data_IF_574632642169
#
_entry.id   IF_574632642169
#
_cell.length_a   1.000
_cell.length_b   1.000
_cell.length_c   1.000
_cell.angle_alpha   90.00
_cell.angle_beta   90.00
_cell.angle_gamma   90.00
#
_symmetry.space_group_name_H-M   'P 1'
#
loop_
_entity.id
_entity.type
_entity.pdbx_description
1 polymer ?
#
# COMPACT_ATOMS: atom_id res chain seq x y z
N UNK A 1 11.88 -3.25 -102.17
CA UNK A 1 11.33 -2.94 -101.00
C UNK A 1 10.31 -3.95 -100.20
N UNK A 2 10.92 -4.91 -99.67
CA UNK A 2 10.36 -5.73 -98.93
C UNK A 2 9.29 -5.38 -97.96
N UNK A 3 7.88 -5.69 -98.27
CA UNK A 3 6.76 -6.03 -97.24
C UNK A 3 6.67 -6.89 -96.61
N UNK A 4 6.66 -6.14 -95.30
CA UNK A 4 6.93 -7.68 -93.99
C UNK A 4 4.96 -7.12 -93.41
N UNK A 5 4.53 -8.48 -93.40
CA UNK A 5 3.26 -9.02 -92.95
C UNK A 5 2.68 -8.59 -91.28
N UNK A 6 1.95 -8.49 -91.39
CA UNK A 6 1.30 -8.03 -89.76
C UNK A 6 2.17 -8.78 -88.57
N UNK A 7 1.64 -10.48 -88.94
CA UNK A 7 2.48 -11.29 -87.98
C UNK A 7 3.97 -11.62 -88.15
N UNK A 8 4.78 -11.37 -89.22
CA UNK A 8 5.95 -11.19 -89.04
C UNK A 8 6.44 -10.18 -87.89
N UNK A 9 5.66 -8.69 -87.30
CA UNK A 9 6.18 -8.07 -86.82
C UNK A 9 5.99 -7.76 -85.38
N UNK A 10 4.74 -8.96 -85.25
CA UNK A 10 4.38 -9.72 -84.01
C UNK A 10 6.01 -9.83 -83.00
N UNK A 11 6.51 -11.17 -83.65
CA UNK A 11 7.65 -11.89 -83.12
C UNK A 11 9.14 -10.84 -83.31
N UNK A 12 9.07 -9.93 -83.74
CA UNK A 12 10.25 -8.75 -84.32
C UNK A 12 11.11 -8.23 -83.30
N UNK A 13 12.34 -8.72 -82.71
CA UNK A 13 13.49 -8.36 -82.00
C UNK A 13 13.06 -6.79 -81.39
N UNK A 14 12.37 -5.98 -82.66
CA UNK A 14 12.19 -4.24 -82.77
C UNK A 14 11.47 -4.25 -81.43
N UNK A 15 10.61 -4.99 -81.28
CA UNK A 15 9.45 -4.60 -80.01
C UNK A 15 10.04 -4.91 -78.51
N UNK A 16 10.95 -5.81 -78.39
CA UNK A 16 12.23 -5.97 -77.33
C UNK A 16 13.02 -5.52 -76.91
N UNK A 17 13.89 -5.02 -78.26
CA UNK A 17 15.12 -4.01 -78.20
C UNK A 17 14.59 -2.58 -77.63
N UNK A 18 12.86 -2.32 -77.79
CA UNK A 18 12.66 -0.72 -77.19
C UNK A 18 12.59 -0.67 -75.89
N UNK A 19 13.30 0.43 -75.84
CA UNK A 19 13.37 0.98 -73.98
C UNK A 19 12.45 1.05 -73.51
N UNK A 20 12.10 0.36 -72.31
CA UNK A 20 10.51 0.34 -71.47
C UNK A 20 10.47 1.93 -71.56
N UNK A 21 9.04 2.52 -71.63
CA UNK A 21 8.21 3.69 -71.53
C UNK A 21 9.13 4.35 -70.03
N UNK A 22 9.48 5.53 -69.85
CA UNK A 22 9.95 6.03 -69.14
C UNK A 22 8.94 6.10 -67.58
N UNK A 23 7.44 6.40 -68.11
CA UNK A 23 6.89 5.92 -67.09
C UNK A 23 7.09 4.33 -65.77
N UNK A 24 7.14 3.40 -66.86
CA UNK A 24 7.05 2.30 -66.02
C UNK A 24 8.17 1.94 -65.05
N UNK A 25 9.81 2.72 -65.53
CA UNK A 25 10.83 2.68 -65.00
C UNK A 25 10.03 4.13 -63.38
N UNK A 26 9.77 5.01 -63.91
CA UNK A 26 9.19 5.49 -62.99
C UNK A 26 8.42 5.27 -61.75
N UNK A 27 7.13 4.34 -62.16
CA UNK A 27 6.54 3.96 -61.66
C UNK A 27 7.08 2.72 -60.51
N UNK A 28 8.14 1.84 -61.29
CA UNK A 28 9.12 0.51 -60.39
C UNK A 28 9.98 1.35 -59.20
N UNK A 29 10.15 2.44 -59.98
CA UNK A 29 11.61 3.25 -58.82
C UNK A 29 10.40 3.85 -57.26
N UNK A 30 9.32 4.41 -57.66
CA UNK A 30 8.73 5.00 -56.80
C UNK A 30 7.88 4.05 -56.01
N UNK A 31 7.42 2.74 -56.59
CA UNK A 31 6.80 1.64 -55.89
C UNK A 31 8.10 1.26 -54.98
N UNK A 32 9.51 1.21 -55.03
CA UNK A 32 10.49 0.67 -54.78
C UNK A 32 10.75 1.36 -53.25
N UNK A 33 10.92 2.84 -53.41
CA UNK A 33 10.78 3.84 -52.19
C UNK A 33 10.22 3.60 -51.37
N UNK A 34 8.91 3.48 -51.99
CA UNK A 34 7.32 3.45 -50.48
C UNK A 34 7.40 2.73 -49.77
N UNK A 35 8.34 1.47 -50.34
CA UNK A 35 7.98 -0.18 -50.06
C UNK A 35 9.43 -0.05 -49.04
N UNK A 36 10.72 0.41 -49.23
CA UNK A 36 12.02 0.80 -48.57
C UNK A 36 11.53 1.66 -47.48
N UNK A 37 10.87 2.73 -47.48
CA UNK A 37 10.34 3.71 -46.05
C UNK A 37 9.23 2.94 -45.63
N UNK A 38 8.83 2.17 -45.90
CA UNK A 38 8.09 1.53 -44.84
C UNK A 38 8.12 0.52 -44.21
N UNK A 39 9.32 -0.19 -44.60
CA UNK A 39 10.05 -1.16 -43.87
C UNK A 39 10.46 -0.40 -42.89
N UNK A 40 11.45 0.80 -42.93
CA UNK A 40 12.53 1.38 -42.54
C UNK A 40 11.07 1.47 -41.50
N UNK A 41 10.20 2.30 -41.78
CA UNK A 41 9.24 3.19 -40.18
C UNK A 41 8.92 1.80 -39.55
N UNK A 42 8.33 0.67 -39.89
CA UNK A 42 8.17 -0.79 -39.25
C UNK A 42 9.05 -1.30 -38.62
N UNK A 43 10.75 -1.30 -38.94
CA UNK A 43 11.40 -1.30 -38.07
C UNK A 43 11.97 -0.29 -36.80
N UNK A 44 11.81 0.94 -36.83
CA UNK A 44 11.81 2.09 -36.04
C UNK A 44 10.57 2.24 -34.97
N UNK A 45 9.66 1.62 -35.47
CA UNK A 45 8.33 2.00 -34.90
C UNK A 45 8.82 1.34 -33.39
N UNK A 46 8.56 2.21 -31.82
CA UNK A 46 8.88 1.30 -30.84
C UNK A 46 7.71 0.92 -30.72
N UNK A 47 7.64 -0.86 -29.79
CA UNK A 47 6.94 -1.43 -29.69
C UNK A 47 6.81 -1.00 -28.41
N UNK A 48 5.49 -0.15 -27.82
CA UNK A 48 4.93 0.09 -26.38
C UNK A 48 4.14 -0.83 -26.03
N UNK A 49 4.84 -1.63 -24.63
CA UNK A 49 4.66 -2.39 -24.47
C UNK A 49 3.61 -2.06 -22.83
N UNK A 50 2.45 -1.92 -22.69
CA UNK A 50 1.72 -1.14 -21.55
C UNK A 50 1.21 -2.81 -21.06
N UNK A 51 1.92 -2.89 -19.82
CA UNK A 51 1.33 -3.69 -19.02
C UNK A 51 0.21 -3.20 -18.09
N UNK A 52 -0.87 -3.71 -18.42
CA UNK A 52 -1.92 -3.29 -17.53
C UNK A 52 -2.74 -4.33 -16.49
N UNK A 53 -1.45 -4.15 -15.28
CA UNK A 53 -2.46 -4.75 -14.14
C UNK A 53 -3.27 -4.44 -13.47
N UNK A 54 -4.32 -5.58 -13.63
CA UNK A 54 -5.72 -5.33 -12.56
C UNK A 54 -5.28 -5.50 -11.28
N UNK A 55 -5.17 -5.12 -10.29
CA UNK A 55 -4.92 -5.02 -8.69
C UNK A 55 -6.45 -4.59 -7.85
N UNK A 56 -6.53 -4.89 -6.90
CA UNK A 56 -7.55 -4.40 -5.81
C UNK A 56 -6.43 -3.56 -4.82
N UNK A 57 -6.80 -2.59 -4.48
CA UNK A 57 -6.32 -1.95 -3.14
C UNK A 57 -6.69 -2.53 -1.99
N UNK A 58 -6.04 -3.13 -1.37
CA UNK A 58 -6.50 -3.86 0.07
C UNK A 58 -6.17 -3.24 1.02
N UNK A 59 -6.46 -3.46 2.01
CA UNK A 59 -5.48 -2.27 3.05
C UNK A 59 -4.95 -3.15 3.84
N UNK A 60 -3.29 -3.30 4.22
CA UNK A 60 -3.07 -4.15 4.87
C UNK A 60 -2.65 -3.88 6.16
N UNK A 61 -3.36 -5.15 7.37
CA UNK A 61 -3.45 -4.65 8.28
C UNK A 61 -4.63 -4.35 8.83
N UNK A 62 -5.08 -4.88 8.89
CA UNK A 62 -6.86 -4.42 9.38
C UNK A 62 -6.71 -5.14 11.18
N UNK A 63 -6.89 -4.50 12.02
CA UNK A 63 -6.70 -4.69 13.09
C UNK A 63 -8.08 -4.39 14.11
N UNK A 64 -8.66 -5.28 14.93
CA UNK A 64 -9.78 -5.19 15.38
C UNK A 64 -9.12 -4.80 16.91
N UNK A 65 -9.93 -3.95 17.79
CA UNK A 65 -9.62 -3.33 18.92
C UNK A 65 -10.73 -3.95 20.17
N UNK A 66 -10.37 -4.36 21.12
CA UNK A 66 -11.47 -5.02 22.17
C UNK A 66 -11.27 -4.21 23.23
N UNK A 67 -11.63 -3.60 24.50
CA UNK A 67 -11.88 -3.84 25.15
C UNK A 67 -11.42 -4.60 26.24
N UNK A 68 -10.48 -4.21 27.16
CA UNK A 68 -9.90 -5.87 28.06
C UNK A 68 -10.94 -6.37 29.16
N UNK A 69 -11.57 -4.96 29.77
CA UNK A 69 -12.46 -5.18 30.64
C UNK A 69 -14.17 -5.16 30.51
N UNK A 70 -15.01 -5.46 31.20
CA UNK A 70 -16.13 -5.12 30.94
C UNK A 70 -16.92 -3.93 31.55
N UNK A 71 -17.77 -3.24 30.73
CA UNK A 71 -17.91 -1.70 31.32
C UNK A 71 -18.35 -1.36 30.12
N UNK A 72 -19.23 0.10 30.17
CA UNK A 72 -20.19 0.93 30.17
C UNK A 72 -19.35 1.72 28.70
N UNK A 73 -19.41 2.31 27.72
CA UNK A 73 -18.81 2.90 27.21
C UNK A 73 -19.06 4.68 27.81
N UNK A 74 -18.30 5.30 28.24
CA UNK A 74 -18.20 6.93 28.96
C UNK A 74 -17.86 7.49 27.69
N UNK A 75 -16.95 7.32 27.23
CA UNK A 75 -16.17 8.66 26.28
C UNK A 75 -16.17 8.11 25.17
N UNK A 76 -15.89 8.17 23.79
CA UNK A 76 -15.32 8.41 22.37
C UNK A 76 -14.88 9.60 22.47
N UNK A 77 -13.16 9.36 22.55
CA UNK A 77 -12.32 10.31 21.75
C UNK A 77 -11.69 10.28 20.67
N UNK A 78 -12.42 9.29 19.25
CA UNK A 78 -11.85 9.39 18.01
C UNK A 78 -13.22 9.15 17.72
N UNK A 79 -13.19 9.63 16.31
CA UNK A 79 -14.28 8.57 15.66
C UNK A 79 -14.25 8.69 14.37
N UNK A 80 -15.35 8.20 13.68
CA UNK A 80 -14.71 7.06 12.12
C UNK A 80 -13.96 7.96 11.41
N UNK A 81 -13.02 7.21 10.81
CA UNK A 81 -12.61 8.21 9.81
C UNK A 81 -11.03 9.07 10.23
N UNK A 82 -10.79 8.87 11.73
CA UNK A 82 -9.79 9.75 12.47
C UNK A 82 -8.13 9.16 12.36
N UNK A 83 -7.28 9.55 12.42
CA UNK A 83 -6.05 9.38 12.04
C UNK A 83 -6.26 9.05 13.91
N UNK A 84 -5.01 8.17 13.99
CA UNK A 84 -4.58 6.98 15.16
C UNK A 84 -3.32 6.94 15.57
N UNK A 85 -2.60 7.43 16.32
CA UNK A 85 -1.24 6.94 16.58
C UNK A 85 -0.64 5.79 17.75
N UNK A 86 -0.45 5.11 17.87
CA UNK A 86 0.32 4.27 18.83
C UNK A 86 0.25 4.86 20.05
N UNK A 87 -0.63 4.22 21.07
CA UNK A 87 -0.82 5.12 22.22
C UNK A 87 -1.75 5.99 22.55
N UNK A 88 -2.53 6.75 21.69
CA UNK A 88 -3.69 7.29 21.64
C UNK A 88 -5.05 6.14 22.39
N UNK A 89 -5.73 7.08 23.07
CA UNK A 89 -6.93 6.76 23.51
C UNK A 89 -8.52 6.83 22.99
N UNK A 90 -8.65 5.58 22.32
CA UNK A 90 -9.89 5.81 21.31
C UNK A 90 -11.47 5.55 21.91
N UNK A 91 -11.13 5.09 23.50
CA UNK A 91 -12.68 5.16 24.17
C UNK A 91 -11.96 4.81 25.74
N UNK A 92 -13.13 5.12 26.40
CA UNK A 92 -12.82 4.94 27.79
C UNK A 92 -14.09 3.99 28.29
N UNK A 93 -13.84 3.41 29.28
CA UNK A 93 -15.12 2.61 29.67
C UNK A 93 -15.03 2.61 31.50
N UNK A 94 -16.25 2.96 31.55
CA UNK A 94 -16.38 2.36 33.02
C UNK A 94 -17.43 1.41 33.39
N UNK A 95 -16.91 0.73 34.82
CA UNK A 95 -17.69 0.08 34.86
C UNK A 95 -18.23 0.34 36.34
N UNK A 96 -18.36 1.74 36.32
CA UNK A 96 -18.89 2.41 37.99
C UNK A 96 -18.38 1.44 39.10
N UNK A 97 -17.87 1.00 39.06
CA UNK A 97 -17.12 0.23 40.38
C UNK A 97 -15.75 0.53 40.98
N UNK A 98 -14.99 1.29 39.61
CA UNK A 98 -13.66 1.65 39.17
C UNK A 98 -12.87 2.14 41.08
N UNK A 99 -13.88 3.11 41.07
CA UNK A 99 -13.89 4.15 42.31
C UNK A 99 -13.85 3.88 44.06
N UNK A 100 -15.16 2.90 43.85
CA UNK A 100 -15.43 2.22 45.10
C UNK A 100 -14.40 1.15 45.49
N UNK A 101 -14.00 0.28 43.90
CA UNK A 101 -13.06 -0.34 44.64
C UNK A 101 -11.77 0.04 44.88
N UNK A 102 -11.07 1.18 44.38
CA UNK A 102 -10.23 1.60 44.81
C UNK A 102 -9.54 2.19 45.56
N UNK A 103 -11.03 2.84 46.66
CA UNK A 103 -11.30 3.61 47.71
C UNK A 103 -11.29 2.36 49.08
N UNK A 104 -11.45 1.27 48.45
CA UNK A 104 -11.94 0.03 49.30
C UNK A 104 -10.39 -0.59 49.99
N UNK A 105 -9.64 -0.42 48.61
CA UNK A 105 -8.07 -1.09 48.33
C UNK A 105 -7.32 -0.05 49.54
N UNK A 106 -7.73 0.86 49.10
CA UNK A 106 -6.72 2.14 49.71
C UNK A 106 -6.88 2.13 51.01
N UNK A 107 -8.38 2.17 51.76
CA UNK A 107 -8.76 1.87 53.14
C UNK A 107 -8.03 0.54 53.73
N UNK A 108 -7.75 -0.09 53.14
CA UNK A 108 -7.18 -1.75 53.81
C UNK A 108 -5.96 -1.57 53.59
N UNK A 109 -4.91 -0.69 52.86
CA UNK A 109 -3.76 -0.43 52.75
C UNK A 109 -3.15 0.32 53.83
N UNK A 110 -4.25 1.69 54.18
CA UNK A 110 -3.51 2.50 54.99
C UNK A 110 -3.99 1.65 56.56
N UNK A 111 -4.71 1.41 56.56
CA UNK A 111 -5.09 0.12 57.91
C UNK A 111 -3.57 -0.81 58.05
N UNK A 112 -3.44 -1.35 56.46
CA UNK A 112 -2.33 -2.33 56.59
C UNK A 112 -1.06 -1.63 57.67
N UNK A 113 -0.79 -0.17 57.27
CA UNK A 113 0.46 0.33 57.45
C UNK A 113 0.38 1.21 58.34
N UNK A 114 -0.83 1.13 59.20
CA UNK A 114 -0.83 1.84 60.56
C UNK A 114 -0.53 0.68 61.49
N UNK A 115 -0.62 -0.80 61.01
CA UNK A 115 -0.55 -1.99 61.74
C UNK A 115 1.08 -2.54 62.11
N UNK A 116 1.57 -2.13 60.38
CA UNK A 116 2.99 -2.19 60.49
C UNK A 116 4.09 -0.97 60.95
N UNK A 117 3.39 -0.21 61.21
CA UNK A 117 4.35 1.33 61.87
C UNK A 117 3.86 0.45 63.45
N UNK A 118 2.93 -0.22 63.76
CA UNK A 118 3.09 -0.32 65.05
C UNK A 118 3.82 -1.59 65.30
N UNK A 119 3.88 -2.84 64.57
CA UNK A 119 4.70 -3.59 64.58
C UNK A 119 6.32 -3.17 65.00
N UNK A 120 6.30 -2.41 63.58
CA UNK A 120 7.87 -1.64 63.85
C UNK A 120 8.18 -0.89 64.99
N UNK A 121 7.36 -0.42 65.59
CA UNK A 121 7.21 -0.01 67.04
C UNK A 121 7.71 -1.04 68.20
N UNK A 122 6.76 -1.89 68.10
CA UNK A 122 6.83 -3.27 68.67
C UNK A 122 8.10 -3.75 68.85
N UNK A 123 8.55 -3.90 67.53
CA UNK A 123 9.85 -4.74 67.70
C UNK A 123 11.25 -3.95 68.17
N UNK A 124 10.98 -2.46 68.03
CA UNK A 124 11.96 -1.59 68.36
C UNK A 124 12.30 -1.59 70.35
N UNK A 125 10.80 -1.64 70.59
CA UNK A 125 10.53 -1.47 72.09
C UNK A 125 11.06 -2.87 72.66
N UNK A 126 11.25 -4.11 72.28
CA UNK A 126 11.62 -5.31 72.42
C UNK A 126 13.20 -5.24 72.24
N UNK A 127 13.80 -5.03 71.38
CA UNK A 127 15.13 -5.28 71.23
C UNK A 127 15.87 -4.21 72.07
N UNK A 128 15.04 -2.98 72.38
CA UNK A 128 15.86 -1.63 73.09
C UNK A 128 15.17 -2.25 75.00
N UNK A 129 14.67 -3.05 75.28
CA UNK A 129 13.92 -2.97 76.31
C UNK A 129 13.61 -1.54 76.74
N UNK A 130 12.70 -0.91 76.14
CA UNK A 130 12.63 0.64 76.59
C UNK A 130 11.05 1.01 75.80
N UNK A 131 9.88 0.76 76.71
CA UNK A 131 8.48 0.81 75.97
C UNK A 131 8.44 2.38 75.20
N UNK A 132 8.32 1.70 73.84
CA UNK A 132 8.15 3.20 72.83
C UNK A 132 6.66 3.10 72.45
N UNK A 133 5.27 2.21 73.21
CA UNK A 133 4.21 2.20 72.66
C UNK A 133 3.06 3.14 73.64
N UNK A 134 4.13 3.22 74.77
CA UNK A 134 3.48 4.14 75.54
C UNK A 134 3.19 5.95 75.54
N UNK A 135 2.82 5.99 74.61
CA UNK A 135 2.87 7.77 74.25
C UNK A 135 2.17 7.84 72.98
N UNK A 136 1.77 6.72 72.48
CA UNK A 136 0.44 6.77 71.06
C UNK A 136 -0.89 6.34 71.39
#
# INVERSE_FOLDING_TARGET
MKLYNKSELRYSRIFFDKRPPAFAFILIISTAIILSGALVGAAYIPKNYIVKANGNSVITGTEFLSAIGSGKVVTLHKSEGDMVNAGDVIISLSSGQEGLQASSLNKQLEKLRAKEAIFQKFEQSLNEKYNHLSNS
#
